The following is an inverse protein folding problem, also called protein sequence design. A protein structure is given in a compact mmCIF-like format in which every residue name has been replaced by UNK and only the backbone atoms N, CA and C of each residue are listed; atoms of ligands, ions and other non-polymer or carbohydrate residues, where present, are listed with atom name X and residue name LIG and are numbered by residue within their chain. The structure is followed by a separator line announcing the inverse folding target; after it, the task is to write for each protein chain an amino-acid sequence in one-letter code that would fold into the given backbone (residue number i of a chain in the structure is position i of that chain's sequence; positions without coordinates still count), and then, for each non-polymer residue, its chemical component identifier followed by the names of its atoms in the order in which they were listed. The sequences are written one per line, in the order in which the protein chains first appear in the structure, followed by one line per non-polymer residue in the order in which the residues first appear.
data_IF_113132898840
#
_entry.id   IF_113132898840
#
_cell.length_a   1.000
_cell.length_b   1.000
_cell.length_c   1.000
_cell.angle_alpha   90.00
_cell.angle_beta   90.00
_cell.angle_gamma   90.00
#
_symmetry.space_group_name_H-M   'P 1'
#
loop_
_entity.id
_entity.type
_entity.pdbx_description
1 polymer ?
#
# COMPACT_ATOMS: atom_id res chain seq x y z
N UNK A 1 4.87 9.49 -15.39
CA UNK A 1 4.17 9.71 -14.76
C UNK A 1 3.90 10.95 -13.71
N UNK A 2 2.41 11.40 -13.76
CA UNK A 2 2.43 12.66 -12.39
C UNK A 2 2.82 12.16 -11.25
N UNK A 3 4.05 12.71 -10.54
CA UNK A 3 4.37 12.17 -9.04
C UNK A 3 3.01 12.58 -8.21
N UNK A 4 2.46 13.93 -8.09
CA UNK A 4 1.44 14.25 -7.57
C UNK A 4 0.02 13.52 -7.91
N UNK A 5 0.10 12.75 -9.02
CA UNK A 5 -1.01 11.95 -8.91
C UNK A 5 -0.90 10.75 -8.19
N UNK A 6 0.39 10.30 -8.63
CA UNK A 6 0.81 8.99 -7.73
C UNK A 6 0.33 9.15 -6.05
N UNK A 7 1.24 10.03 -5.23
CA UNK A 7 0.73 10.55 -4.11
C UNK A 7 -0.82 10.54 -3.81
N UNK A 8 -1.02 11.81 -4.45
CA UNK A 8 -2.69 11.63 -4.09
C UNK A 8 -3.51 10.53 -4.71
N UNK A 9 -3.34 9.36 -5.35
CA UNK A 9 -4.47 7.95 -5.88
C UNK A 9 -4.04 6.81 -4.22
N UNK A 10 -2.26 6.99 -3.91
CA UNK A 10 -2.00 6.51 -3.10
C UNK A 10 -2.83 6.82 -1.48
N UNK A 11 -2.68 8.02 -1.28
CA UNK A 11 -3.53 8.73 0.11
C UNK A 11 -4.83 8.09 0.15
N UNK A 12 -5.20 8.78 -0.79
CA UNK A 12 -7.04 8.19 -1.12
C UNK A 12 -6.90 6.55 -1.14
N UNK A 13 -6.19 5.51 -1.38
CA UNK A 13 -6.02 4.28 -1.61
C UNK A 13 -5.85 4.04 -0.08
N UNK A 14 -4.83 4.39 0.86
CA UNK A 14 -4.76 4.66 2.24
C UNK A 14 -5.92 4.57 2.94
N UNK A 15 -6.59 5.59 2.90
CA UNK A 15 -7.35 5.78 3.37
C UNK A 15 -8.47 4.84 3.22
N UNK A 16 -8.98 4.76 2.09
CA UNK A 16 -10.12 3.60 1.81
C UNK A 16 -9.91 2.42 2.68
N UNK A 17 -8.80 2.14 2.38
CA UNK A 17 -8.40 0.72 3.19
C UNK A 17 -8.75 0.92 5.05
N UNK A 18 -8.01 1.91 4.93
CA UNK A 18 -8.17 2.12 6.34
C UNK A 18 -9.64 2.42 6.88
N UNK A 19 -10.81 3.14 6.16
CA UNK A 19 -12.08 2.77 6.35
C UNK A 19 -12.74 1.68 6.23
N UNK A 20 -12.25 0.72 5.22
CA UNK A 20 -12.66 -0.99 5.30
C UNK A 20 -12.16 -1.56 6.61
N UNK A 21 -10.86 -1.37 6.83
CA UNK A 21 -10.40 -2.03 8.26
C UNK A 21 -10.77 -1.80 9.57
N UNK A 22 -11.68 -0.63 9.88
CA UNK A 22 -12.17 0.21 10.76
C UNK A 22 -13.96 -0.63 11.11
N UNK A 23 -14.83 -0.17 9.74
CA UNK A 23 -16.06 -0.21 9.54
C UNK A 23 -16.59 -1.50 9.05
N UNK A 24 -15.94 -2.16 8.54
CA UNK A 24 -16.34 -3.80 8.11
C UNK A 24 -14.81 -4.78 8.37
N UNK A 25 -14.90 -4.96 10.69
CA UNK A 25 -13.94 -5.55 11.05
C UNK A 25 -13.89 -7.00 10.85
N UNK A 26 -13.91 -7.81 9.13
CA UNK A 26 -13.83 -8.97 9.59
C UNK A 26 -12.51 -9.57 9.38
N UNK A 27 -12.35 -10.63 10.31
CA UNK A 27 -10.30 -11.44 10.36
C UNK A 27 -10.06 -11.50 9.18
N UNK A 28 -10.84 -11.97 8.34
CA UNK A 28 -10.03 -12.50 6.83
C UNK A 28 -9.57 -11.30 6.13
N UNK A 29 -10.66 -10.09 6.29
CA UNK A 29 -10.19 -8.72 5.38
C UNK A 29 -8.89 -7.95 6.20
N UNK A 30 -8.72 -7.69 7.09
CA UNK A 30 -7.84 -7.32 8.02
C UNK A 30 -6.56 -8.23 7.73
N UNK A 31 -6.84 -9.57 7.86
CA UNK A 31 -5.15 -10.18 7.22
C UNK A 31 -4.99 -9.86 5.96
N UNK A 32 -6.34 -10.25 5.10
CA UNK A 32 -5.71 -9.97 3.17
C UNK A 32 -5.17 -8.23 3.62
N UNK A 33 -5.29 -7.63 4.24
CA UNK A 33 -5.22 -6.31 4.08
C UNK A 33 -3.71 -5.92 4.74
N UNK A 34 -3.36 -6.51 5.56
CA UNK A 34 -1.66 -6.68 6.40
C UNK A 34 -1.19 -7.47 5.35
N UNK A 35 -1.27 -8.37 5.20
CA UNK A 35 -0.58 -9.23 4.24
C UNK A 35 -0.01 -8.38 2.95
N UNK A 36 -1.45 -7.69 1.76
CA UNK A 36 -1.33 -6.79 0.62
C UNK A 36 -0.20 -5.44 1.28
N UNK A 37 -0.71 -5.15 2.24
CA UNK A 37 0.27 -3.85 2.58
C UNK A 37 1.97 -4.07 3.42
N UNK A 38 1.97 -5.57 3.36
CA UNK A 38 3.66 -6.32 3.39
C UNK A 38 4.34 -6.23 2.28
N UNK A 39 3.33 -6.60 1.52
CA UNK A 39 4.11 -7.05 -0.05
C UNK A 39 4.52 -5.74 -0.76
N UNK A 40 3.15 -4.64 -0.42
CA UNK A 40 3.40 -3.59 -1.18
C UNK A 40 4.77 -2.72 -0.52
N UNK A 41 4.78 -2.61 1.10
CA UNK A 41 6.39 -2.48 1.89
C UNK A 41 7.47 -3.30 1.29
N UNK A 42 7.18 -4.22 0.91
CA UNK A 42 8.52 -4.88 0.52
C UNK A 42 8.88 -5.10 -1.04
N UNK A 43 7.40 -4.48 -1.91
CA UNK A 43 7.84 -4.04 -3.44
C UNK A 43 8.68 -2.91 -3.77
N UNK A 44 8.17 -1.71 -2.73
CA UNK A 44 9.03 -0.46 -2.43
C UNK A 44 10.16 -0.34 -1.79
N UNK A 45 10.66 -1.57 -1.09
CA UNK A 45 11.88 -1.42 -0.22
C UNK A 45 12.52 -1.99 -1.85
N UNK A 46 12.58 -3.09 -2.39
CA UNK A 46 13.22 -4.09 -3.11
C UNK A 46 13.46 -3.24 -4.15
N UNK A 47 12.46 -2.52 -5.25
CA UNK A 47 11.94 -1.42 -6.38
C UNK A 47 13.19 -0.30 -5.94
N UNK A 48 13.30 0.21 -5.04
CA UNK A 48 14.08 1.23 -4.43
C UNK A 48 15.70 0.87 -4.56
N UNK A 49 16.41 -0.46 -4.27
CA UNK A 49 17.22 -0.96 -4.32
C UNK A 49 17.85 -1.47 -5.56
N UNK A 50 16.55 -1.80 -6.67
CA UNK A 50 17.50 -1.75 -8.24
C UNK A 50 18.01 -0.69 -8.95
N UNK A 51 17.80 0.57 -8.40
CA UNK A 51 18.26 2.04 -9.14
C UNK A 51 19.54 2.14 -8.47
N UNK A 52 20.51 1.29 -7.49
CA UNK A 52 22.05 1.50 -7.22
C UNK A 52 22.86 0.33 -7.63
N UNK A 53 22.47 0.04 -8.39
CA UNK A 53 23.45 -1.07 -9.71
C UNK A 53 23.91 -0.69 -10.91
N UNK A 54 24.63 0.26 -11.18
CA UNK A 54 25.02 0.76 -12.21
C UNK A 54 26.73 0.68 -11.46
#
# INVERSE_FOLDING_TARGET
MNRILAIFAFVVFAIFVGILAFEVPSPDLVIVIVVTAALLAYDFITSSQTDSKD
#
